data_IF_748455863730
#
_entry.id   IF_748455863730
#
_cell.length_a   1.000
_cell.length_b   1.000
_cell.length_c   1.000
_cell.angle_alpha   90.00
_cell.angle_beta   90.00
_cell.angle_gamma   90.00
#
_symmetry.space_group_name_H-M   'P 1'
#
loop_
_entity.id
_entity.type
_entity.pdbx_description
1 polymer ?
#
# COMPACT_ATOMS: atom_id res chain seq x y z
N UNK A 1 0.09 -22.71 -3.85
CA UNK A 1 -0.04 -21.57 -4.81
C UNK A 1 0.04 -20.58 -4.44
N UNK A 2 0.46 -19.21 -4.75
CA UNK A 2 -0.16 -18.15 -4.12
C UNK A 2 -1.24 -17.94 -4.89
N UNK A 3 -2.06 -16.83 -3.89
CA UNK A 3 -3.52 -16.04 -4.23
C UNK A 3 -3.02 -15.22 -5.31
N UNK A 4 -1.66 -14.40 -5.10
CA UNK A 4 -1.80 -12.96 -5.78
C UNK A 4 -0.18 -12.89 -4.90
N UNK A 5 -0.01 -11.60 -5.33
CA UNK A 5 1.45 -10.92 -4.78
C UNK A 5 0.53 -9.59 -4.62
N UNK A 6 1.41 -9.24 -2.99
CA UNK A 6 1.25 -8.11 -2.60
C UNK A 6 2.29 -7.46 -2.17
N UNK A 7 2.26 -5.72 -2.67
CA UNK A 7 3.13 -5.19 -2.19
C UNK A 7 2.90 -4.14 -1.29
N UNK A 8 3.48 -4.42 0.21
CA UNK A 8 3.15 -3.44 1.34
C UNK A 8 3.93 -2.54 1.39
N UNK A 9 3.98 -1.13 1.57
CA UNK A 9 4.47 -0.14 1.61
C UNK A 9 4.28 0.72 2.97
N UNK A 10 4.81 0.92 3.72
CA UNK A 10 4.84 1.48 5.00
C UNK A 10 6.28 1.63 5.39
N UNK A 11 6.81 2.90 6.42
CA UNK A 11 7.90 2.95 6.86
C UNK A 11 8.06 1.89 8.32
N UNK A 12 7.06 1.94 9.08
CA UNK A 12 7.29 1.11 9.93
C UNK A 12 7.33 -0.54 9.93
N UNK A 13 8.23 -1.09 10.39
CA UNK A 13 8.54 -2.08 10.08
C UNK A 13 7.60 -3.03 10.87
N UNK A 14 7.04 -3.11 11.95
CA UNK A 14 6.38 -3.54 12.96
C UNK A 14 4.63 -3.64 11.75
N UNK A 15 4.62 -2.83 11.30
CA UNK A 15 3.46 -3.11 10.73
C UNK A 15 3.75 -3.45 9.30
N UNK A 16 4.65 -3.45 8.92
CA UNK A 16 4.88 -4.65 7.80
C UNK A 16 5.49 -6.32 8.02
N UNK A 17 5.99 -6.08 9.30
CA UNK A 17 5.73 -7.73 9.48
C UNK A 17 4.55 -8.26 9.84
N UNK A 18 3.79 -7.32 10.16
CA UNK A 18 2.19 -8.09 10.71
C UNK A 18 1.64 -8.53 9.40
N UNK A 19 1.66 -7.16 8.97
CA UNK A 19 0.80 -7.68 7.11
C UNK A 19 1.61 -8.67 6.74
N UNK A 20 2.77 -8.48 5.94
CA UNK A 20 2.95 -9.73 5.91
C UNK A 20 3.21 -11.15 6.38
N UNK A 21 2.91 -11.41 7.95
CA UNK A 21 2.96 -12.28 8.63
C UNK A 21 1.55 -12.92 8.03
N UNK A 22 0.46 -12.37 8.44
CA UNK A 22 -0.89 -12.05 7.91
C UNK A 22 -1.28 -12.30 6.10
N UNK A 23 -0.69 -12.43 5.55
CA UNK A 23 -1.19 -12.24 4.24
C UNK A 23 -0.49 -13.10 3.97
N UNK A 24 0.37 -14.07 4.25
CA UNK A 24 1.19 -14.97 3.72
C UNK A 24 0.51 -16.26 4.18
N UNK A 25 0.06 -16.02 5.68
CA UNK A 25 -0.89 -16.78 6.41
C UNK A 25 -2.42 -17.87 5.43
N UNK A 26 -2.66 -16.32 4.73
CA UNK A 26 -3.31 -16.14 3.61
C UNK A 26 -3.75 -17.62 2.26
N UNK A 27 -2.11 -17.24 2.12
CA UNK A 27 -1.71 -17.43 0.87
C UNK A 27 -1.58 -16.75 0.05
N UNK A 28 -1.13 -15.18 0.29
CA UNK A 28 -0.84 -14.34 -0.64
C UNK A 28 1.27 -14.20 -0.43
N UNK A 29 1.89 -14.17 -1.66
CA UNK A 29 3.11 -13.59 -1.74
C UNK A 29 2.88 -12.04 -1.58
N UNK A 30 4.22 -11.67 -0.80
CA UNK A 30 4.28 -10.56 0.02
C UNK A 30 5.64 -9.92 -0.11
N UNK A 31 5.93 -8.64 -0.72
CA UNK A 31 6.83 -7.54 -0.84
C UNK A 31 6.69 -6.93 0.16
N UNK A 32 7.63 -5.98 0.44
CA UNK A 32 7.67 -4.97 1.49
C UNK A 32 8.58 -3.75 0.97
N UNK A 33 8.41 -2.86 1.28
CA UNK A 33 8.64 -1.48 0.59
C UNK A 33 8.87 -0.46 2.16
N UNK A 34 9.77 0.29 2.36
CA UNK A 34 9.86 1.20 3.64
C UNK A 34 10.02 2.89 3.10
N UNK A 35 9.85 3.02 1.81
CA UNK A 35 10.01 4.81 1.05
C UNK A 35 9.27 4.33 -0.35
N UNK A 36 9.17 5.56 -0.78
CA UNK A 36 8.17 6.00 -1.85
C UNK A 36 9.00 5.56 -3.21
N UNK A 37 10.06 6.03 -2.68
CA UNK A 37 11.00 6.10 -4.06
C UNK A 37 11.36 3.88 -4.53
N UNK A 38 11.87 3.53 -3.33
CA UNK A 38 12.15 1.85 -3.52
C UNK A 38 10.59 1.37 -3.74
N UNK A 39 9.45 1.86 -3.39
CA UNK A 39 7.88 1.39 -3.96
C UNK A 39 7.80 1.16 -5.20
N UNK A 40 8.16 2.58 -5.71
CA UNK A 40 7.83 2.52 -7.13
C UNK A 40 8.87 1.55 -8.02
N UNK A 41 10.12 1.59 -7.69
CA UNK A 41 10.73 0.70 -8.38
C UNK A 41 10.63 -0.56 -8.07
N UNK A 42 9.76 -1.41 -6.62
CA UNK A 42 9.48 -2.54 -6.74
C UNK A 42 8.14 -2.95 -7.29
N UNK A 43 7.31 -1.74 -7.66
CA UNK A 43 6.07 -1.83 -8.23
C UNK A 43 6.41 -2.83 -9.61
N UNK A 44 6.89 -1.75 -10.12
CA UNK A 44 7.57 -1.50 -11.67
C UNK A 44 8.42 -2.69 -12.26
N UNK A 45 9.23 -3.13 -11.04
CA UNK A 45 9.95 -5.00 -11.39
C UNK A 45 9.60 -6.27 -11.54
N UNK A 46 8.14 -5.91 -9.71
CA UNK A 46 7.40 -7.16 -9.30
C UNK A 46 6.18 -6.82 -9.80
N UNK A 47 5.57 -6.13 -10.12
CA UNK A 47 4.39 -6.18 -10.31
C UNK A 47 3.21 -6.76 -9.79
N UNK A 48 2.83 -6.32 -9.14
CA UNK A 48 2.00 -7.25 -7.92
C UNK A 48 0.90 -7.11 -7.89
N UNK A 49 -0.22 -7.70 -7.41
CA UNK A 49 -1.68 -7.63 -7.64
C UNK A 49 -2.19 -6.69 -6.92
N UNK A 50 -2.12 -6.20 -6.17
CA UNK A 50 -2.72 -5.62 -4.84
C UNK A 50 -1.38 -4.37 -4.56
N UNK A 51 -1.55 -2.93 -3.63
CA UNK A 51 -0.46 -2.70 -3.17
C UNK A 51 -1.72 -1.67 -2.20
N UNK A 52 -0.77 -2.33 -0.73
CA UNK A 52 -1.40 -1.40 0.38
C UNK A 52 0.40 -0.12 0.56
N UNK A 53 -0.32 0.69 0.96
CA UNK A 53 0.71 2.12 0.58
C UNK A 53 0.17 3.40 1.99
N UNK A 54 1.24 3.17 2.52
CA UNK A 54 1.06 4.09 3.77
C UNK A 54 1.40 5.40 2.96
N UNK A 55 0.36 6.62 3.67
CA UNK A 55 0.59 7.84 2.94
C UNK A 55 1.85 8.57 3.44
N UNK A 56 1.91 8.71 4.92
CA UNK A 56 3.46 9.24 5.13
C UNK A 56 4.64 8.38 5.08
N UNK A 57 5.22 8.69 4.01
CA UNK A 57 6.49 8.19 3.89
C UNK A 57 7.56 8.81 3.55
N UNK A 58 8.50 8.26 3.82
CA UNK A 58 10.08 9.46 3.44
C UNK A 58 10.03 9.37 2.16
N UNK A 59 10.83 9.68 1.58
CA UNK A 59 10.85 9.94 0.47
C UNK A 59 9.72 10.41 -0.86
N UNK A 60 9.13 9.87 -1.67
CA UNK A 60 7.74 10.28 -2.03
C UNK A 60 6.90 9.78 -1.16
N UNK A 61 5.93 10.69 -1.22
CA UNK A 61 4.77 10.43 0.06
C UNK A 61 3.59 9.29 -0.75
N UNK A 62 2.92 8.53 0.12
CA UNK A 62 2.17 8.37 -0.83
C UNK A 62 0.98 8.12 -1.70
N UNK A 63 1.16 9.75 -1.73
CA UNK A 63 0.01 10.30 -2.94
C UNK A 63 0.67 9.93 -4.28
N UNK A 64 2.08 10.68 -4.12
CA UNK A 64 3.17 10.52 -5.03
C UNK A 64 3.23 8.97 -6.03
N UNK A 65 3.61 8.11 -4.93
CA UNK A 65 3.31 7.14 -4.85
C UNK A 65 2.29 6.49 -6.06
N UNK A 66 0.94 6.38 -5.46
CA UNK A 66 0.34 5.89 -6.11
C UNK A 66 -0.12 7.38 -7.50
N UNK A 67 0.36 8.13 -7.89
CA UNK A 67 0.10 9.06 -8.70
C UNK A 67 1.24 8.12 -10.22
N UNK A 68 2.34 8.00 -9.91
CA UNK A 68 3.07 7.41 -10.10
C UNK A 68 2.81 5.59 -11.01
N UNK A 69 2.17 5.12 -9.87
CA UNK A 69 1.27 3.73 -10.23
C UNK A 69 0.50 4.12 -11.20
N UNK A 70 -0.49 5.09 -10.66
CA UNK A 70 -1.30 4.99 -11.88
C UNK A 70 -0.93 5.77 -13.77
N UNK A 71 -0.15 5.88 -13.40
CA UNK A 71 0.87 6.31 -14.93
C UNK A 71 0.61 5.53 -15.88
N UNK A 72 1.36 4.26 -15.09
CA UNK A 72 1.12 2.51 -16.04
C UNK A 72 0.18 1.63 -16.08
N UNK A 73 -0.53 1.83 -14.80
CA UNK A 73 -1.22 0.64 -14.17
C UNK A 73 -2.22 0.72 -13.55
N UNK A 74 -3.26 -0.09 -13.62
CA UNK A 74 -5.08 0.04 -12.58
C UNK A 74 -4.92 -0.49 -11.74
N UNK A 75 -3.26 -1.38 -11.17
CA UNK A 75 -3.56 -1.94 -10.33
C UNK A 75 -4.02 -1.45 -8.86
N UNK A 76 -4.90 -2.44 -8.16
CA UNK A 76 -5.70 -2.05 -6.89
C UNK A 76 -4.71 -1.15 -6.32
N UNK A 77 -5.22 0.02 -5.07
CA UNK A 77 -4.43 0.71 -4.25
C UNK A 77 -5.14 0.41 -3.04
N UNK A 78 -5.16 -0.16 -1.89
CA UNK A 78 -5.85 0.37 -0.42
C UNK A 78 -4.23 0.89 -0.09
N UNK A 79 -5.03 2.54 0.75
CA UNK A 79 -4.44 3.67 1.57
C UNK A 79 -4.29 3.63 2.90
N UNK A 80 -3.23 3.07 3.36
CA UNK A 80 -3.02 3.26 5.00
C UNK A 80 -3.09 4.70 5.55
N UNK A 81 -4.04 4.92 6.47
CA UNK A 81 -4.01 6.14 6.99
C UNK A 81 -4.16 6.57 8.53
N UNK A 82 -3.67 7.44 8.60
CA UNK A 82 -4.07 7.85 10.43
C UNK A 82 -5.05 8.16 10.72
N UNK A 83 -5.74 7.96 11.50
CA UNK A 83 -7.39 8.09 12.37
C UNK A 83 -7.28 9.94 12.43
N UNK A 84 -8.77 10.10 11.69
CA UNK A 84 -8.99 11.32 11.47
C UNK A 84 -8.57 12.34 10.51
N UNK A 85 -7.26 11.23 9.54
CA UNK A 85 -7.57 12.19 7.99
C UNK A 85 -8.49 11.96 7.02
N UNK A 86 -9.95 12.35 7.06
CA UNK A 86 -10.60 12.35 6.18
C UNK A 86 -10.94 13.13 5.35
N UNK A 87 -10.41 14.18 5.07
CA UNK A 87 -9.89 15.29 4.44
C UNK A 87 -8.76 14.63 3.26
N UNK A 88 -7.81 13.74 3.80
CA UNK A 88 -6.80 13.35 3.01
C UNK A 88 -7.44 12.30 1.70
N UNK A 89 -8.93 11.72 2.65
CA UNK A 89 -9.46 10.89 2.47
C UNK A 89 -9.92 10.79 0.76
N UNK A 90 -10.56 12.03 0.59
CA UNK A 90 -11.30 12.43 -0.95
C UNK A 90 -10.34 12.87 -1.95
N UNK A 91 -9.26 13.15 -1.06
CA UNK A 91 -7.74 13.43 -2.31
C UNK A 91 -7.36 12.62 -2.30
N UNK A 92 -7.52 11.36 -1.96
CA UNK A 92 -6.53 9.73 -2.38
C UNK A 92 -7.71 9.29 -3.52
N UNK A 93 -8.92 8.99 -3.37
CA UNK A 93 -9.28 8.83 -3.87
C UNK A 93 -9.52 9.72 -5.73
N UNK A 94 -9.61 10.98 -5.68
CA UNK A 94 -9.41 11.57 -6.79
C UNK A 94 -8.19 11.47 -7.33
N UNK A 95 -7.18 11.10 -6.27
CA UNK A 95 -5.63 10.86 -6.98
C UNK A 95 -5.55 9.30 -7.97
N UNK A 96 -7.00 8.49 -7.03
CA UNK A 96 -6.73 7.35 -7.81
C UNK A 96 -6.58 6.08 -7.26
N UNK A 97 -6.50 6.54 -5.93
CA UNK A 97 -6.54 5.32 -4.97
C UNK A 97 -7.94 4.55 -4.98
N UNK A 98 -7.90 2.97 -5.12
CA UNK A 98 -9.30 2.35 -4.74
C UNK A 98 -10.08 2.50 -3.74
N UNK A 99 -9.18 2.37 -2.33
CA UNK A 99 -9.85 2.16 -0.73
C UNK A 99 -9.26 2.60 0.17
N UNK A 100 -9.30 2.97 1.19
CA UNK A 100 -8.30 2.66 2.31
C UNK A 100 -8.51 2.74 3.22
N UNK A 101 -7.69 2.40 4.49
CA UNK A 101 -8.06 1.96 6.35
C UNK A 101 -7.48 2.99 6.84
N UNK A 102 -8.26 3.26 7.88
CA UNK A 102 -7.64 4.22 8.86
C UNK A 102 -6.43 3.28 9.81
N UNK A 103 -5.47 3.60 10.40
CA UNK A 103 -4.76 3.06 11.33
C UNK A 103 -5.47 3.49 12.91
N UNK A 104 -5.30 2.52 13.45
CA UNK A 104 -5.06 1.46 13.64
C UNK A 104 -6.24 0.36 13.24
N UNK A 105 -6.05 -0.32 12.31
CA UNK A 105 -6.69 -1.65 11.57
C UNK A 105 -6.65 -2.83 12.25
N UNK A 106 -7.79 -3.41 12.22
CA UNK A 106 -7.94 -4.91 12.32
C UNK A 106 -7.67 -5.41 11.16
N UNK A 107 -6.95 -6.82 11.22
CA UNK A 107 -6.95 -7.57 9.63
C UNK A 107 -7.96 -7.79 8.80
N UNK A 108 -9.42 -7.41 9.53
CA UNK A 108 -10.72 -8.27 9.35
C UNK A 108 -10.98 -6.89 8.04
N UNK A 109 -10.47 -5.49 8.18
CA UNK A 109 -10.84 -4.46 7.94
C UNK A 109 -9.94 -4.81 5.40
N UNK A 110 -8.71 -5.56 5.90
CA UNK A 110 -7.64 -5.54 5.34
C UNK A 110 -8.53 -6.71 3.78
#
# INVERSE_FOLDING_TARGET
MSLGKVLVVDDDNNICELLKLYLEKEGYGVMVSHDGDEAVVKFNALKPDIVLLDIMLPGLDGWQVCREIRKTSNTPIIMLTAKGETFDKVLGLEIGADDYVTKPFSMREL
#
